data_IF_113530487659
#
_entry.id   IF_113530487659
#
_cell.length_a   1.000
_cell.length_b   1.000
_cell.length_c   1.000
_cell.angle_alpha   90.00
_cell.angle_beta   90.00
_cell.angle_gamma   90.00
#
_symmetry.space_group_name_H-M   'P 1'
#
loop_
_entity.id
_entity.type
_entity.pdbx_description
1 polymer ?
#
# COMPACT_ATOMS: atom_id res chain seq x y z
N UNK A 1 7.03 10.96 2.46
CA UNK A 1 5.97 12.11 0.88
C UNK A 1 4.30 11.62 1.42
N UNK A 2 4.03 10.82 2.32
CA UNK A 2 2.59 10.27 2.30
C UNK A 2 1.28 11.73 2.95
N UNK A 3 2.10 12.28 4.01
CA UNK A 3 1.00 13.45 4.24
C UNK A 3 1.75 14.91 3.90
N UNK A 4 2.46 14.91 2.99
CA UNK A 4 3.09 15.70 2.22
C UNK A 4 2.23 16.29 0.80
N UNK A 5 2.05 15.33 0.21
CA UNK A 5 1.25 15.24 -1.05
C UNK A 5 -0.58 15.58 -0.83
N UNK A 6 -0.80 15.19 0.13
CA UNK A 6 -1.94 15.73 0.31
C UNK A 6 -2.48 17.43 0.88
N UNK A 7 -1.35 17.86 1.71
CA UNK A 7 -1.28 19.33 2.21
C UNK A 7 -0.48 19.85 0.93
N UNK A 8 0.09 19.69 0.28
CA UNK A 8 0.61 20.24 -0.68
C UNK A 8 0.32 20.39 -2.41
N UNK A 9 0.13 19.19 -2.17
CA UNK A 9 -0.28 18.86 -4.11
C UNK A 9 -1.43 18.15 -4.45
N UNK A 10 -2.44 18.30 -3.31
CA UNK A 10 -3.69 17.10 -3.10
C UNK A 10 -4.16 16.13 -3.28
N UNK A 11 -5.08 15.77 -3.03
CA UNK A 11 -5.92 14.17 -2.66
C UNK A 11 -5.55 13.10 -3.72
N UNK A 12 -5.65 13.77 -5.19
CA UNK A 12 -5.26 13.10 -6.20
C UNK A 12 -3.84 12.83 -6.46
N UNK A 13 -3.18 13.23 -5.72
CA UNK A 13 -1.62 13.51 -6.45
C UNK A 13 -1.24 12.53 -5.20
N UNK A 14 -2.04 12.63 -4.09
CA UNK A 14 -1.76 11.59 -2.63
C UNK A 14 -2.08 10.00 -3.08
N UNK A 15 -3.49 10.20 -3.85
CA UNK A 15 -3.90 8.79 -4.60
C UNK A 15 -3.04 7.79 -5.41
N UNK A 16 -2.61 8.76 -6.29
CA UNK A 16 -1.49 7.95 -7.77
C UNK A 16 -0.35 7.28 -6.81
N UNK A 17 0.00 8.19 -6.04
CA UNK A 17 0.93 7.78 -5.19
C UNK A 17 1.01 6.49 -4.41
N UNK A 18 -0.42 6.40 -3.72
CA UNK A 18 -0.80 5.27 -2.85
C UNK A 18 -1.00 4.30 -3.09
N UNK A 19 -1.36 4.12 -4.61
CA UNK A 19 -1.75 3.18 -5.60
C UNK A 19 -0.59 2.85 -6.08
N UNK A 20 0.41 3.01 -6.44
CA UNK A 20 1.56 2.66 -6.96
C UNK A 20 2.64 2.30 -5.39
N UNK A 21 2.60 2.81 -4.24
CA UNK A 21 3.12 2.55 -3.10
C UNK A 21 2.04 1.08 -2.73
N UNK A 22 1.28 0.65 -2.98
CA UNK A 22 0.58 -0.40 -2.43
C UNK A 22 0.59 -1.80 -3.10
N UNK A 23 1.77 -1.45 -4.00
CA UNK A 23 2.58 -2.58 -5.03
C UNK A 23 4.14 -3.07 -3.85
N UNK A 24 4.22 -2.65 -3.68
CA UNK A 24 5.36 -2.87 -2.35
C UNK A 24 4.79 -4.21 -1.66
N UNK A 25 4.12 -3.89 -1.10
CA UNK A 25 3.58 -4.91 0.10
C UNK A 25 3.28 -6.09 -0.29
N UNK A 26 2.88 -6.72 -1.91
CA UNK A 26 2.74 -7.82 -2.44
C UNK A 26 3.34 -8.28 -2.95
N UNK A 27 4.55 -7.64 -3.22
CA UNK A 27 6.23 -7.74 -3.48
C UNK A 27 6.83 -8.69 -1.99
N UNK A 28 6.67 -7.67 -0.87
CA UNK A 28 7.31 -8.37 0.12
C UNK A 28 7.05 -9.93 0.57
N UNK A 29 5.23 -9.88 0.42
CA UNK A 29 4.54 -11.03 0.29
C UNK A 29 4.91 -12.24 -0.66
N UNK A 30 5.71 -11.92 -1.91
CA UNK A 30 5.82 -12.52 -2.65
C UNK A 30 7.75 -13.42 -2.00
N UNK A 31 8.40 -12.08 -1.25
CA UNK A 31 9.52 -12.24 -1.22
C UNK A 31 9.49 -13.59 0.21
N UNK A 32 8.72 -13.16 0.99
CA UNK A 32 8.49 -13.86 2.39
C UNK A 32 8.05 -15.64 1.70
N UNK A 33 6.91 -15.48 0.97
CA UNK A 33 6.58 -16.52 1.28
C UNK A 33 7.93 -17.73 0.09
N UNK A 34 8.39 -17.41 -1.27
CA UNK A 34 9.37 -17.51 -1.76
C UNK A 34 10.61 -17.96 -0.51
N UNK A 35 11.00 -17.25 0.22
CA UNK A 35 12.15 -17.79 1.36
C UNK A 35 11.59 -18.75 2.27
N UNK A 36 10.34 -19.30 2.39
CA UNK A 36 9.85 -19.78 3.18
C UNK A 36 9.48 -19.50 4.72
N UNK A 37 9.75 -18.20 4.72
CA UNK A 37 9.31 -17.54 6.08
C UNK A 37 7.69 -17.38 6.69
N UNK A 38 7.65 -16.68 7.99
CA UNK A 38 5.78 -16.64 8.30
C UNK A 38 5.36 -16.85 7.59
N UNK A 39 4.39 -17.13 7.34
CA UNK A 39 3.29 -17.26 6.13
C UNK A 39 2.38 -15.85 7.34
N UNK A 40 2.06 -16.57 8.38
CA UNK A 40 1.23 -14.75 9.38
C UNK A 40 1.93 -14.14 9.30
N UNK A 41 3.23 -13.68 8.98
CA UNK A 41 3.95 -12.06 8.29
C UNK A 41 3.51 -11.76 7.23
N UNK A 42 3.78 -12.87 5.88
CA UNK A 42 3.29 -12.85 4.67
C UNK A 42 2.25 -12.40 4.22
N UNK A 43 0.70 -12.60 4.97
CA UNK A 43 -0.46 -12.66 4.74
C UNK A 43 -1.11 -11.73 5.49
N UNK A 44 -0.35 -11.68 7.24
CA UNK A 44 -1.43 -10.74 8.19
C UNK A 44 -0.55 -9.37 8.05
N UNK A 45 0.44 -9.17 7.59
CA UNK A 45 1.06 -7.65 7.28
C UNK A 45 1.52 -7.13 6.06
N UNK A 46 1.88 -8.21 5.77
CA UNK A 46 2.34 -7.83 4.25
C UNK A 46 1.33 -7.19 3.44
N UNK A 47 0.19 -8.47 3.24
CA UNK A 47 -0.64 -8.66 2.64
C UNK A 47 -1.93 -7.43 2.97
N UNK A 48 -2.04 -7.42 4.05
CA UNK A 48 -2.95 -6.40 4.81
C UNK A 48 -2.91 -4.88 4.77
N UNK A 49 -1.44 -4.89 4.70
CA UNK A 49 -1.19 -3.26 4.36
C UNK A 49 -1.46 -3.17 2.93
N UNK A 50 -1.27 -4.08 2.32
CA UNK A 50 -1.35 -3.75 0.66
C UNK A 50 -2.99 -3.30 0.66
N UNK A 51 -3.86 -4.20 0.95
CA UNK A 51 -5.27 -3.88 0.91
C UNK A 51 -5.80 -2.40 1.51
N UNK A 52 -4.80 -2.26 2.75
CA UNK A 52 -5.35 -0.89 3.56
C UNK A 52 -5.02 0.12 2.80
N UNK A 53 -3.88 0.34 2.01
CA UNK A 53 -3.30 1.07 1.23
C UNK A 53 -4.00 1.53 -0.17
N UNK A 54 -4.66 0.32 -0.59
CA UNK A 54 -5.79 0.03 -1.73
C UNK A 54 -6.92 0.93 -1.52
N UNK A 55 -7.63 0.74 -0.11
CA UNK A 55 -8.62 1.23 0.39
C UNK A 55 -8.29 3.04 0.30
N UNK A 56 -7.44 3.57 0.81
CA UNK A 56 -6.99 4.61 0.90
C UNK A 56 -6.76 5.06 0.02
N UNK A 57 -6.25 4.61 -1.16
CA UNK A 57 -5.67 5.34 -2.59
C UNK A 57 -7.54 5.03 -3.10
N UNK A 58 -7.88 4.31 -3.52
CA UNK A 58 -9.75 4.50 -3.77
C UNK A 58 -10.59 5.42 -2.92
N UNK A 59 -10.59 5.83 -1.72
CA UNK A 59 -11.26 6.76 -0.97
C UNK A 59 -10.67 8.59 -1.20
N UNK A 60 -9.13 8.37 -1.18
CA UNK A 60 -8.31 9.53 -1.99
C UNK A 60 -9.08 9.70 -3.24
N UNK A 61 -9.46 8.94 -4.10
CA UNK A 61 -9.78 9.27 -5.99
C UNK A 61 -11.02 9.70 -5.56
N UNK A 62 -12.29 9.18 -4.55
CA UNK A 62 -13.77 9.79 -4.35
C UNK A 62 -13.52 11.04 -3.93
N UNK A 63 -12.55 11.43 -3.59
CA UNK A 63 -12.49 12.78 -2.68
C UNK A 63 -12.62 13.57 -3.79
#
# INVERSE_FOLDING_TARGET
MGLALPAFAGARAEAWFMLIVALLPPGDTLIVLRNGDIKAAAFGVHYATAVVALLDAALLFAL
#
